data_IF_289491579652
#
_entry.id   IF_289491579652
#
_cell.length_a   1.000
_cell.length_b   1.000
_cell.length_c   1.000
_cell.angle_alpha   90.00
_cell.angle_beta   90.00
_cell.angle_gamma   90.00
#
_symmetry.space_group_name_H-M   'P 1'
#
loop_
_entity.id
_entity.type
_entity.pdbx_description
1 polymer ?
#
# COMPACT_ATOMS: atom_id res chain seq x y z
N UNK A 1 25.83 26.42 3.41
CA UNK A 1 25.47 26.69 4.72
C UNK A 1 26.15 25.09 5.56
N UNK A 2 27.57 24.79 6.35
CA UNK A 2 27.98 24.15 6.77
C UNK A 2 26.78 23.66 8.19
N UNK A 3 25.98 22.65 8.29
CA UNK A 3 25.91 22.02 9.73
C UNK A 3 26.14 20.81 9.81
N UNK A 4 27.81 20.87 10.03
CA UNK A 4 28.44 19.43 10.81
C UNK A 4 29.09 19.96 12.05
N UNK A 5 28.18 19.71 13.39
CA UNK A 5 28.80 19.93 14.35
C UNK A 5 28.56 19.92 15.88
N UNK A 6 28.10 18.55 16.18
CA UNK A 6 27.68 18.50 17.98
C UNK A 6 28.10 16.97 17.96
N UNK A 7 28.84 16.37 18.65
CA UNK A 7 29.26 15.60 19.43
C UNK A 7 30.86 15.39 19.81
N UNK A 8 31.67 15.73 20.78
CA UNK A 8 32.67 15.81 21.49
C UNK A 8 32.50 15.61 23.01
N UNK A 9 32.55 14.69 23.35
CA UNK A 9 33.50 14.70 25.49
C UNK A 9 33.31 13.73 25.67
N UNK A 10 34.77 13.16 25.68
CA UNK A 10 35.78 13.08 26.54
C UNK A 10 35.36 12.13 27.85
N UNK A 11 36.27 10.83 27.40
CA UNK A 11 36.40 10.35 28.98
C UNK A 11 37.34 10.89 29.98
N UNK A 12 36.50 10.48 31.38
CA UNK A 12 37.76 10.22 31.81
C UNK A 12 37.27 9.40 33.30
N UNK A 13 38.42 8.38 33.55
CA UNK A 13 38.39 7.19 34.21
C UNK A 13 38.88 7.92 35.70
N UNK A 14 38.93 6.81 36.35
CA UNK A 14 39.10 6.53 38.03
C UNK A 14 38.11 5.53 38.78
N UNK A 15 38.26 4.96 39.06
CA UNK A 15 39.44 3.97 39.68
C UNK A 15 38.71 3.63 41.38
N UNK A 16 38.53 2.43 41.79
CA UNK A 16 38.57 1.66 43.03
C UNK A 16 37.73 0.99 43.17
N UNK A 17 37.80 0.06 43.41
CA UNK A 17 37.49 -0.52 44.89
C UNK A 17 36.74 -2.05 44.93
N UNK A 18 37.13 -2.81 45.10
CA UNK A 18 35.89 -3.96 45.42
C UNK A 18 35.08 -4.18 46.46
N UNK A 19 33.75 -4.94 46.82
CA UNK A 19 32.89 -5.68 47.56
C UNK A 19 32.40 -6.44 47.35
N UNK A 20 32.63 -8.02 47.47
CA UNK A 20 31.81 -9.03 47.22
C UNK A 20 30.58 -9.11 48.00
N UNK A 21 29.21 -9.18 47.10
CA UNK A 21 28.51 -9.96 47.41
C UNK A 21 27.92 -10.91 46.25
N UNK A 22 27.48 -12.40 47.09
CA UNK A 22 27.19 -13.37 46.47
C UNK A 22 25.44 -13.18 46.24
N UNK A 23 25.63 -13.05 44.82
CA UNK A 23 24.33 -12.93 44.50
C UNK A 23 23.46 -14.20 44.25
N UNK A 24 22.43 -14.80 45.06
CA UNK A 24 21.94 -16.15 44.33
C UNK A 24 21.35 -15.80 42.92
N UNK A 25 21.32 -17.09 42.34
CA UNK A 25 20.86 -17.14 40.54
C UNK A 25 19.89 -17.76 41.16
N UNK A 26 18.34 -17.36 40.85
CA UNK A 26 17.29 -17.35 40.71
C UNK A 26 16.81 -17.23 39.85
N UNK A 27 16.94 -18.88 38.96
CA UNK A 27 16.54 -19.08 37.52
C UNK A 27 14.86 -18.86 37.53
N UNK A 28 14.42 -17.81 37.15
CA UNK A 28 13.14 -17.59 36.90
C UNK A 28 12.91 -18.12 35.49
N UNK A 29 12.54 -19.61 35.27
CA UNK A 29 12.17 -20.31 33.98
C UNK A 29 10.79 -19.61 33.86
N UNK A 30 10.44 -18.44 33.03
CA UNK A 30 9.25 -18.02 32.62
C UNK A 30 9.39 -18.17 31.05
N UNK A 31 8.81 -19.70 30.52
CA UNK A 31 8.51 -20.34 29.94
C UNK A 31 7.63 -18.86 28.59
N UNK A 32 7.91 -18.14 27.85
CA UNK A 32 7.53 -17.29 27.11
C UNK A 32 6.81 -18.33 26.02
N UNK A 33 5.23 -18.32 26.46
CA UNK A 33 4.33 -18.61 25.48
C UNK A 33 4.14 -18.34 24.14
N UNK A 34 4.94 -18.50 23.15
CA UNK A 34 4.54 -18.02 21.71
C UNK A 34 3.15 -17.33 21.70
N UNK A 35 2.85 -16.11 21.81
CA UNK A 35 1.90 -15.55 21.37
C UNK A 35 0.79 -16.29 20.10
N UNK A 36 -0.12 -15.59 19.66
CA UNK A 36 -1.23 -16.62 18.62
C UNK A 36 -0.48 -15.97 17.06
N UNK A 37 0.24 -17.27 16.65
CA UNK A 37 0.98 -17.00 15.14
C UNK A 37 -0.02 -16.62 14.34
N UNK A 38 -0.38 -14.90 13.65
CA UNK A 38 -1.37 -14.80 13.21
C UNK A 38 -0.81 -15.46 12.06
N UNK A 39 -2.03 -16.46 12.06
CA UNK A 39 -1.84 -17.35 9.80
C UNK A 39 -2.79 -16.25 9.30
N UNK A 40 -2.16 -15.55 8.81
CA UNK A 40 -2.59 -14.85 7.64
C UNK A 40 -3.31 -15.52 6.70
N UNK A 41 -4.79 -15.46 6.73
CA UNK A 41 -5.49 -15.60 5.53
C UNK A 41 -5.01 -16.17 4.01
N UNK A 42 -4.93 -17.62 3.85
CA UNK A 42 -4.58 -17.50 2.33
C UNK A 42 -5.63 -17.11 1.27
N UNK A 43 -5.40 -15.98 0.81
CA UNK A 43 -6.36 -15.55 -0.75
C UNK A 43 -6.16 -16.81 -1.91
N UNK A 44 -6.80 -17.53 -1.93
CA UNK A 44 -6.57 -18.58 -3.01
C UNK A 44 -6.87 -17.60 -4.22
N UNK A 45 -5.99 -17.56 -4.83
CA UNK A 45 -5.76 -16.43 -6.08
C UNK A 45 -6.20 -17.19 -6.98
N UNK A 46 -7.25 -17.00 -7.95
CA UNK A 46 -7.46 -18.25 -9.10
C UNK A 46 -6.43 -18.19 -9.68
N UNK A 47 -5.70 -19.07 -9.71
CA UNK A 47 -5.05 -19.78 -11.52
C UNK A 47 -5.65 -19.31 -12.40
N UNK A 48 -4.72 -18.35 -13.86
CA UNK A 48 -5.85 -17.93 -14.32
C UNK A 48 -5.62 -19.31 -15.57
N UNK A 49 -7.35 -19.37 -15.94
CA UNK A 49 -7.21 -20.36 -17.17
C UNK A 49 -6.48 -20.61 -18.21
N UNK A 50 -6.01 -21.92 -18.64
CA UNK A 50 -4.56 -21.27 -19.85
C UNK A 50 -5.01 -20.97 -20.87
N UNK A 51 -6.83 -20.77 -21.33
CA UNK A 51 -7.39 -20.15 -22.60
C UNK A 51 -7.33 -18.69 -22.48
N UNK A 52 -7.31 -18.30 -21.19
CA UNK A 52 -6.90 -16.48 -21.35
C UNK A 52 -5.45 -16.03 -22.75
N UNK A 53 -5.67 -16.23 -23.78
CA UNK A 53 -4.58 -15.68 -24.48
C UNK A 53 -4.67 -13.81 -24.21
N UNK A 54 -3.80 -13.93 -23.29
CA UNK A 54 -3.70 -12.46 -23.13
C UNK A 54 -2.39 -11.84 -24.34
N UNK A 55 -2.86 -11.69 -25.09
CA UNK A 55 -2.51 -11.40 -26.33
C UNK A 55 -1.48 -9.99 -26.79
N UNK A 56 -2.38 -9.09 -25.54
CA UNK A 56 -1.41 -7.20 -25.93
C UNK A 56 -1.36 -6.88 -24.21
N UNK A 57 -0.29 -6.76 -23.95
CA UNK A 57 -0.07 -5.55 -23.28
C UNK A 57 0.11 -4.02 -23.45
N UNK A 58 -0.71 -3.23 -22.76
CA UNK A 58 -0.65 -2.16 -23.17
C UNK A 58 0.51 -0.97 -24.01
N UNK A 59 0.51 -0.61 -25.05
CA UNK A 59 1.93 0.55 -24.90
C UNK A 59 2.47 1.32 -24.47
N UNK A 60 3.55 1.29 -24.00
CA UNK A 60 4.02 1.61 -22.90
C UNK A 60 4.43 0.90 -21.62
N UNK A 61 3.22 -0.14 -21.45
CA UNK A 61 3.96 -1.18 -20.31
C UNK A 61 4.61 -2.18 -21.12
N UNK A 62 5.70 -2.25 -19.59
CA UNK A 62 6.55 -3.80 -20.54
C UNK A 62 6.07 -4.57 -20.82
N UNK A 63 6.77 -5.18 -22.01
CA UNK A 63 5.95 -6.67 -22.40
C UNK A 63 6.52 -8.21 -21.71
N UNK A 64 6.10 -8.03 -20.49
CA UNK A 64 6.45 -9.41 -19.76
C UNK A 64 5.72 -10.32 -19.44
N UNK A 65 6.10 -11.70 -19.02
CA UNK A 65 4.88 -12.39 -18.79
C UNK A 65 3.99 -11.92 -17.33
N UNK A 66 4.76 -11.60 -16.23
CA UNK A 66 4.03 -10.63 -15.00
C UNK A 66 3.40 -10.14 -15.73
N UNK A 67 3.52 -9.00 -16.36
CA UNK A 67 2.71 -7.90 -16.91
C UNK A 67 1.85 -8.15 -17.91
N UNK A 68 1.85 -9.55 -18.27
CA UNK A 68 0.40 -9.96 -19.42
C UNK A 68 -0.50 -10.47 -18.52
N UNK A 69 0.06 -11.37 -17.61
CA UNK A 69 -0.75 -12.16 -16.03
C UNK A 69 -1.52 -10.83 -15.38
N UNK A 70 -0.45 -9.90 -15.10
CA UNK A 70 -1.29 -9.41 -14.00
C UNK A 70 -2.53 -8.03 -15.28
N UNK A 71 -2.22 -8.05 -15.86
CA UNK A 71 -3.39 -7.61 -17.05
C UNK A 71 -4.68 -8.48 -17.01
N UNK A 72 -3.95 -9.63 -17.40
CA UNK A 72 -5.34 -10.40 -17.06
C UNK A 72 -5.97 -10.46 -16.09
N UNK A 73 -5.53 -10.91 -14.67
CA UNK A 73 -6.06 -10.84 -13.78
C UNK A 73 -6.55 -9.51 -13.58
N UNK A 74 -6.61 -8.12 -13.16
CA UNK A 74 -6.83 -6.91 -13.57
C UNK A 74 -8.31 -7.18 -14.35
N UNK A 75 -8.53 -7.33 -15.79
CA UNK A 75 -9.25 -7.38 -16.73
C UNK A 75 -10.62 -8.27 -16.58
N UNK A 76 -9.92 -9.48 -16.14
CA UNK A 76 -10.85 -11.11 -15.68
C UNK A 76 -11.69 -10.16 -14.31
N UNK A 77 -11.13 -9.79 -13.34
CA UNK A 77 -11.94 -9.21 -11.77
C UNK A 77 -12.11 -8.18 -11.44
N UNK A 78 -11.96 -6.98 -12.77
CA UNK A 78 -11.77 -5.85 -12.42
C UNK A 78 -13.18 -5.15 -12.89
N UNK A 79 -13.86 -3.95 -12.52
CA UNK A 79 -14.53 -3.25 -13.43
C UNK A 79 -14.16 -2.35 -14.50
N UNK A 80 -14.46 -2.27 -15.32
CA UNK A 80 -14.15 -1.22 -16.43
C UNK A 80 -13.25 0.07 -15.77
N UNK A 81 -14.40 0.38 -14.86
CA UNK A 81 -13.45 1.74 -13.96
C UNK A 81 -11.86 1.43 -13.38
N UNK A 82 -12.17 0.17 -12.30
CA UNK A 82 -10.88 0.30 -11.98
C UNK A 82 -9.68 -0.11 -12.88
N UNK A 83 -9.96 -1.15 -13.86
CA UNK A 83 -9.25 -1.34 -15.10
C UNK A 83 -8.85 -0.15 -15.42
N UNK A 84 -9.54 0.96 -16.01
CA UNK A 84 -9.19 1.79 -16.27
C UNK A 84 -8.12 3.22 -15.49
N UNK A 85 -8.72 3.19 -13.88
CA UNK A 85 -8.15 3.56 -12.94
C UNK A 85 -6.57 3.18 -13.04
N UNK A 86 -6.45 1.82 -12.87
CA UNK A 86 -5.06 0.99 -12.26
C UNK A 86 -3.70 1.54 -13.42
N UNK A 87 -4.38 1.36 -14.83
CA UNK A 87 -3.42 1.68 -16.01
C UNK A 87 -3.45 3.48 -15.68
N UNK A 88 -4.00 4.48 -15.90
CA UNK A 88 -4.10 5.88 -15.83
C UNK A 88 -2.61 5.81 -14.12
N UNK A 89 -2.98 5.43 -13.21
CA UNK A 89 -2.29 5.30 -11.98
C UNK A 89 -0.67 5.30 -12.97
N UNK A 90 -0.56 3.84 -13.25
CA UNK A 90 0.74 3.42 -14.07
C UNK A 90 1.15 4.41 -15.16
N UNK A 91 0.37 5.01 -15.83
CA UNK A 91 0.79 6.03 -16.40
C UNK A 91 1.80 7.17 -15.67
N UNK A 92 1.23 7.52 -15.35
CA UNK A 92 1.38 8.91 -14.23
C UNK A 92 2.01 8.33 -13.47
N UNK A 93 2.25 7.26 -12.65
CA UNK A 93 3.66 7.01 -11.52
C UNK A 93 5.04 6.83 -12.80
N UNK A 94 4.83 6.30 -13.97
CA UNK A 94 5.98 6.04 -14.55
C UNK A 94 6.28 7.11 -15.30
N UNK A 95 5.37 8.28 -15.49
CA UNK A 95 6.25 9.57 -16.02
C UNK A 95 6.84 10.20 -15.08
N UNK A 96 6.14 10.25 -13.86
CA UNK A 96 6.60 11.32 -12.52
C UNK A 96 8.04 10.22 -12.29
N UNK A 97 8.46 9.30 -12.41
CA UNK A 97 9.56 8.62 -11.96
C UNK A 97 10.62 8.31 -12.81
N UNK A 98 9.99 9.22 -14.63
CA UNK A 98 11.20 9.36 -15.73
C UNK A 98 11.40 11.19 -15.40
N UNK A 99 10.96 11.97 -14.72
CA UNK A 99 11.07 12.78 -14.46
C UNK A 99 12.17 13.08 -12.97
N UNK A 100 12.36 11.73 -12.13
CA UNK A 100 13.30 12.10 -11.56
C UNK A 100 14.63 11.95 -11.68
N UNK A 101 14.74 11.32 -13.20
CA UNK A 101 16.00 10.91 -13.86
C UNK A 101 16.42 9.43 -12.38
N UNK A 102 16.16 9.18 -11.98
CA UNK A 102 16.43 7.85 -11.06
C UNK A 102 16.09 6.76 -11.75
N UNK A 103 16.69 5.71 -11.07
CA UNK A 103 16.45 4.17 -11.55
C UNK A 103 14.91 3.76 -11.02
N UNK A 104 14.00 3.62 -11.10
CA UNK A 104 13.03 2.26 -10.36
C UNK A 104 12.78 0.95 -11.49
N UNK A 105 12.38 0.21 -10.65
CA UNK A 105 11.67 -1.14 -11.57
C UNK A 105 9.94 -0.90 -11.82
N UNK A 106 10.07 -0.29 -13.57
CA UNK A 106 8.86 -0.24 -14.06
C UNK A 106 7.61 -1.04 -14.19
N UNK A 107 8.41 -2.60 -14.16
CA UNK A 107 7.91 -3.96 -14.35
C UNK A 107 7.12 -4.15 -12.72
N UNK A 108 7.93 -3.67 -11.93
CA UNK A 108 6.91 -3.90 -10.14
C UNK A 108 6.10 -2.70 -10.51
N UNK A 109 6.19 -1.11 -11.10
CA UNK A 109 5.52 -0.49 -10.63
C UNK A 109 3.86 -0.27 -11.17
N UNK A 110 4.61 -1.55 -12.35
CA UNK A 110 3.19 -1.53 -13.50
C UNK A 110 2.22 -2.95 -12.31
N UNK A 111 2.84 -3.69 -12.04
CA UNK A 111 2.08 -4.59 -11.16
C UNK A 111 1.58 -4.12 -9.73
N UNK A 112 2.47 -2.91 -9.28
CA UNK A 112 1.93 -2.34 -7.94
C UNK A 112 0.03 -2.31 -8.72
N UNK A 113 0.72 -1.16 -9.79
CA UNK A 113 -0.83 -0.01 -10.03
C UNK A 113 -1.37 -1.03 -10.80
N UNK A 114 -1.17 -2.10 -11.21
CA UNK A 114 -2.58 -3.45 -11.26
C UNK A 114 -3.11 -4.01 -10.09
N UNK A 115 -2.72 -3.89 -9.46
CA UNK A 115 -3.00 -4.58 -7.64
C UNK A 115 -3.55 -3.61 -6.60
N UNK A 116 -2.85 -2.71 -6.69
CA UNK A 116 -3.29 -1.47 -5.95
C UNK A 116 -4.81 -2.10 -5.18
N UNK A 117 -5.74 -1.58 -6.05
CA UNK A 117 -7.78 -1.68 -5.52
C UNK A 117 -7.92 -3.18 -6.13
N UNK A 118 -7.35 -4.07 -5.94
CA UNK A 118 -7.96 -5.32 -6.10
C UNK A 118 -8.89 -5.91 -4.44
N UNK A 119 -8.18 -5.17 -3.46
CA UNK A 119 -8.91 -5.28 -2.14
C UNK A 119 -10.36 -4.87 -2.00
N UNK A 120 -10.67 -3.94 -2.93
CA UNK A 120 -11.93 -3.58 -2.96
C UNK A 120 -13.11 -4.38 -3.63
N UNK A 121 -11.89 -5.34 -4.22
CA UNK A 121 -13.10 -6.51 -5.05
C UNK A 121 -13.43 -7.97 -4.04
N UNK A 122 -14.62 -8.69 -3.51
CA UNK A 122 -15.33 -9.30 -2.77
C UNK A 122 -14.07 -10.87 -3.23
N UNK A 123 -14.05 -10.72 -4.13
CA UNK A 123 -12.46 -11.83 -4.45
C UNK A 123 -11.62 -11.90 -3.13
N UNK A 124 -11.15 -10.59 -3.55
CA UNK A 124 -9.10 -10.47 -2.71
C UNK A 124 -10.09 -9.98 -1.26
N UNK A 125 -10.85 -9.74 -1.23
CA UNK A 125 -11.42 -8.92 0.58
C UNK A 125 -11.29 -9.34 1.30
N UNK A 126 -10.94 -9.70 2.37
CA UNK A 126 -10.59 -10.46 3.79
C UNK A 126 -12.32 -9.77 4.69
N UNK A 127 -12.28 -10.17 5.71
CA UNK A 127 -13.33 -9.63 6.56
C UNK A 127 -13.37 -8.76 7.50
N UNK A 128 -11.74 -8.30 7.60
CA UNK A 128 -11.43 -7.52 8.65
C UNK A 128 -10.35 -6.62 8.26
N UNK A 129 -9.37 -6.80 7.30
CA UNK A 129 -8.22 -6.30 7.32
C UNK A 129 -8.63 -4.66 6.26
N UNK A 130 -7.67 -4.19 6.28
CA UNK A 130 -7.78 -2.85 5.38
C UNK A 130 -7.98 -3.27 3.68
N UNK A 131 -8.50 -2.67 2.68
CA UNK A 131 -8.49 -3.59 1.38
C UNK A 131 -6.94 -2.82 0.62
N UNK A 132 -6.33 -2.05 1.28
CA UNK A 132 -5.09 -1.61 0.95
C UNK A 132 -3.97 -3.23 1.02
N UNK A 133 -4.23 -3.40 2.45
CA UNK A 133 -3.61 -4.86 3.19
C UNK A 133 -3.88 -6.35 2.13
N UNK A 134 -5.30 -6.26 1.93
CA UNK A 134 -5.89 -7.30 1.03
C UNK A 134 -5.37 -7.25 -0.65
N UNK A 135 -5.12 -6.05 -0.91
CA UNK A 135 -4.55 -5.83 -2.40
C UNK A 135 -2.94 -6.12 -2.43
N UNK A 136 -2.72 -5.51 -1.59
CA UNK A 136 -1.14 -6.06 -0.99
C UNK A 136 -0.46 -7.83 -0.56
N UNK A 137 -1.73 -7.97 -0.66
CA UNK A 137 -1.55 -10.00 0.05
C UNK A 137 -1.59 -10.32 -1.29
N UNK A 138 -2.50 -9.63 -2.17
CA UNK A 138 -2.85 -10.26 -3.07
C UNK A 138 -1.47 -10.33 -4.35
N UNK A 139 -1.27 -9.06 -4.28
CA UNK A 139 0.25 -9.06 -4.90
C UNK A 139 1.22 -9.45 -4.82
N UNK A 140 1.69 -9.99 -3.41
CA UNK A 140 2.69 -10.82 -2.79
C UNK A 140 2.53 -12.22 -3.40
N UNK A 141 1.11 -12.76 -3.21
CA UNK A 141 0.97 -14.38 -3.82
C UNK A 141 1.09 -14.32 -5.05
N UNK A 142 0.75 -13.57 -5.48
CA UNK A 142 0.96 -13.03 -7.25
C UNK A 142 2.55 -13.25 -7.65
N UNK A 143 3.39 -12.37 -6.89
CA UNK A 143 4.83 -12.45 -7.20
C UNK A 143 5.94 -13.63 -6.85
N UNK A 144 5.28 -13.91 -5.67
CA UNK A 144 5.54 -15.36 -4.69
C UNK A 144 5.22 -16.29 -5.91
N UNK A 145 4.56 -16.43 -6.62
CA UNK A 145 3.77 -17.62 -7.81
C UNK A 145 4.92 -17.62 -8.98
N UNK A 146 5.24 -16.35 -9.03
CA UNK A 146 6.06 -16.02 -10.41
C UNK A 146 7.69 -16.19 -9.84
N UNK A 147 8.20 -16.72 -8.47
CA UNK A 147 9.39 -16.74 -8.17
C UNK A 147 10.18 -14.96 -8.07
N UNK A 148 9.25 -14.06 -7.70
CA UNK A 148 10.24 -12.56 -7.58
C UNK A 148 10.70 -13.04 -6.92
N UNK A 149 11.67 -12.01 -6.31
CA UNK A 149 12.83 -12.23 -5.14
C UNK A 149 12.00 -11.17 -3.77
N UNK A 150 12.12 -11.59 -2.48
CA UNK A 150 11.43 -11.07 -1.65
C UNK A 150 11.47 -9.57 -1.26
N UNK A 151 12.97 -8.89 -1.76
CA UNK A 151 12.78 -7.54 -1.37
C UNK A 151 12.24 -6.88 -2.85
N UNK A 152 11.97 -7.35 -3.95
CA UNK A 152 10.75 -6.89 -5.01
C UNK A 152 9.39 -6.77 -4.34
N UNK A 153 9.18 -8.29 -3.63
CA UNK A 153 7.71 -8.41 -3.29
C UNK A 153 7.68 -7.88 -2.31
N UNK A 154 8.40 -7.20 -1.34
CA UNK A 154 8.33 -6.96 0.18
C UNK A 154 7.97 -5.09 -0.82
N UNK A 155 8.83 -4.60 -1.57
CA UNK A 155 8.51 -3.22 -1.99
C UNK A 155 7.30 -3.08 -2.51
N UNK A 156 6.53 -3.94 -3.67
CA UNK A 156 5.60 -4.24 -3.57
C UNK A 156 4.27 -4.20 -3.15
N UNK A 157 4.53 -4.78 -1.76
CA UNK A 157 4.03 -4.96 -0.28
C UNK A 157 3.82 -3.66 0.06
N UNK A 158 4.59 -2.49 0.29
CA UNK A 158 4.99 -1.26 1.11
C UNK A 158 4.38 -0.31 -0.05
N UNK A 159 4.39 -0.74 -1.54
CA UNK A 159 3.78 0.19 -2.30
C UNK A 159 2.39 0.63 -2.01
N UNK A 160 1.98 -0.76 -2.49
CA UNK A 160 0.33 -1.12 -2.42
C UNK A 160 -0.41 -0.65 -0.84
N UNK A 161 0.38 -1.41 0.29
CA UNK A 161 -0.36 -1.11 1.66
C UNK A 161 -0.13 0.67 1.96
N UNK A 162 0.67 1.51 1.35
CA UNK A 162 0.88 2.78 1.80
C UNK A 162 -0.10 3.64 0.24
N UNK A 163 -0.29 3.31 -0.45
CA UNK A 163 -1.00 4.17 -1.60
C UNK A 163 -1.78 4.94 -1.15
N UNK A 164 -2.71 5.22 -0.25
CA UNK A 164 -3.51 5.68 0.52
C UNK A 164 -3.13 6.57 1.96
N UNK A 165 -2.26 6.40 2.22
CA UNK A 165 -1.12 7.07 3.26
C UNK A 165 -0.33 8.08 2.93
N UNK A 166 -0.67 9.13 3.76
CA UNK A 166 0.17 10.63 2.66
C UNK A 166 1.52 10.33 4.18
N UNK A 167 2.21 11.07 3.30
CA UNK A 167 3.77 11.78 4.23
C UNK A 167 4.93 10.16 4.44
N UNK A 168 4.41 9.13 4.17
CA UNK A 168 5.46 7.67 4.54
C UNK A 168 5.69 7.37 3.28
N UNK A 169 5.29 7.02 1.79
CA UNK A 169 5.94 6.46 0.98
C UNK A 169 7.20 7.46 0.02
N UNK A 170 7.65 8.63 0.65
CA UNK A 170 8.72 9.64 0.31
C UNK A 170 10.08 9.28 0.75
N UNK A 171 9.51 8.26 2.09
CA UNK A 171 10.84 7.79 2.37
C UNK A 171 11.38 6.66 2.40
N UNK A 172 10.83 5.74 1.33
CA UNK A 172 10.45 4.33 0.84
C UNK A 172 11.06 4.36 -0.38
N UNK A 173 11.33 2.72 -0.96
CA UNK A 173 11.91 2.84 -2.42
C UNK A 173 11.05 3.89 -3.62
N UNK A 174 11.22 3.85 -4.12
CA UNK A 174 11.10 5.17 -5.28
C UNK A 174 9.78 4.60 -5.79
N UNK A 175 9.62 3.22 -5.76
CA UNK A 175 8.33 2.65 -6.06
C UNK A 175 7.30 2.99 -5.56
N UNK A 176 7.46 3.02 -3.89
CA UNK A 176 6.08 3.07 -3.08
C UNK A 176 6.19 5.11 -3.15
N UNK A 177 6.79 5.83 -3.42
CA UNK A 177 6.37 7.28 -3.91
C UNK A 177 5.88 7.26 -4.64
N UNK A 178 6.23 6.69 -6.25
CA UNK A 178 4.96 7.03 -7.53
C UNK A 178 4.02 5.88 -7.24
N UNK A 179 4.01 5.21 -6.98
CA UNK A 179 2.65 4.52 -6.48
C UNK A 179 1.66 5.79 -5.81
N UNK A 180 1.68 5.82 -4.88
CA UNK A 180 1.31 7.28 -4.20
C UNK A 180 0.48 8.42 -4.79
N UNK A 181 2.16 9.30 -5.73
CA UNK A 181 1.96 9.85 -6.44
C UNK A 181 1.05 9.92 -7.53
N UNK A 182 0.77 8.64 -8.10
CA UNK A 182 0.11 8.25 -9.77
C UNK A 182 -1.61 8.21 -9.10
N UNK A 183 -1.52 8.04 -8.02
CA UNK A 183 -2.59 7.51 -7.25
C UNK A 183 -3.30 8.96 -6.57
N UNK A 184 -2.70 9.75 -5.97
CA UNK A 184 -2.50 11.24 -5.90
C UNK A 184 -3.09 12.16 -6.77
N UNK A 185 -2.33 12.13 -8.37
CA UNK A 185 -2.55 12.58 -9.15
C UNK A 185 -4.24 12.05 -9.65
N UNK A 186 -4.31 10.79 -10.21
CA UNK A 186 -5.62 10.51 -10.75
C UNK A 186 -7.14 10.50 -10.15
N UNK A 187 -6.82 10.48 -8.80
CA UNK A 187 -8.23 10.36 -7.86
C UNK A 187 -8.07 11.96 -7.18
N UNK A 188 -7.11 12.84 -6.87
CA UNK A 188 -7.55 14.00 -6.44
C UNK A 188 -6.91 15.18 -7.05
N UNK A 189 -6.08 14.73 -8.02
CA UNK A 189 -5.80 16.01 -8.95
C UNK A 189 -4.13 16.61 -8.34
N UNK A 190 -3.22 15.92 -7.66
CA UNK A 190 -2.41 16.59 -6.85
C UNK A 190 -1.28 16.50 -8.08
N UNK A 191 -0.67 17.69 -8.20
CA UNK A 191 0.31 18.00 -9.47
C UNK A 191 -0.25 17.52 -10.56
N UNK A 192 -1.80 18.01 -11.05
CA UNK A 192 -2.18 18.11 -12.30
C UNK A 192 -1.85 19.30 -13.46
N UNK A 193 -1.45 20.63 -12.40
CA UNK A 193 -1.09 21.46 -13.38
C UNK A 193 0.24 21.40 -14.24
N UNK A 194 0.85 20.41 -13.12
CA UNK A 194 2.34 20.87 -13.63
C UNK A 194 2.73 19.26 -14.67
N UNK A 195 2.08 18.67 -14.60
CA UNK A 195 2.22 16.80 -15.34
C UNK A 195 1.96 17.52 -16.86
N UNK A 196 2.55 17.06 -17.88
CA UNK A 196 2.48 17.42 -19.28
C UNK A 196 0.84 17.27 -19.81
N UNK A 197 0.71 17.75 -20.22
CA UNK A 197 -1.02 17.91 -20.88
C UNK A 197 -1.11 17.31 -21.38
N UNK A 198 -0.34 16.78 -22.74
CA UNK A 198 -0.16 16.07 -23.94
C UNK A 198 -0.33 14.33 -23.54
N UNK A 199 0.11 14.25 -22.64
CA UNK A 199 0.90 12.92 -21.74
C UNK A 199 -0.55 12.85 -21.27
N UNK A 200 -1.49 13.52 -20.17
CA UNK A 200 -3.00 13.63 -19.97
C UNK A 200 -3.89 13.29 -21.00
N UNK A 201 -3.76 14.00 -22.18
CA UNK A 201 -4.72 14.07 -23.14
C UNK A 201 -4.63 12.57 -23.18
N UNK A 202 -3.75 11.82 -23.62
CA UNK A 202 -2.83 10.44 -24.60
C UNK A 202 -3.91 9.69 -23.61
N UNK A 203 -3.68 9.51 -22.20
CA UNK A 203 -3.54 8.57 -21.17
C UNK A 203 -5.14 8.64 -21.09
N UNK A 204 -5.63 9.52 -21.02
CA UNK A 204 -7.30 10.00 -20.52
C UNK A 204 -8.16 9.39 -21.87
N UNK A 205 -7.62 9.73 -22.83
CA UNK A 205 -8.50 9.32 -24.17
C UNK A 205 -8.61 7.85 -24.23
N UNK A 206 -7.54 6.87 -23.97
CA UNK A 206 -7.02 5.41 -23.89
C UNK A 206 -7.81 4.79 -22.55
N UNK A 207 -7.73 5.34 -21.69
CA UNK A 207 -8.31 5.02 -20.25
C UNK A 207 -9.08 6.22 -20.07
N UNK A 208 -10.45 6.08 -20.20
CA UNK A 208 -11.39 7.24 -20.17
C UNK A 208 -12.03 6.95 -18.25
N UNK A 209 -12.28 8.23 -18.30
CA UNK A 209 -12.83 8.57 -16.51
C UNK A 209 -14.39 8.77 -16.56
N UNK A 210 -15.16 8.21 -17.13
CA UNK A 210 -16.52 7.99 -17.23
C UNK A 210 -17.03 7.59 -15.79
N UNK A 211 -17.95 9.37 -15.39
CA UNK A 211 -18.31 9.58 -13.85
C UNK A 211 -17.20 9.15 -12.74
N UNK A 212 -16.09 9.13 -13.33
CA UNK A 212 -14.76 8.73 -12.59
C UNK A 212 -15.09 8.93 -10.89
N UNK A 213 -15.25 10.27 -10.98
CA UNK A 213 -15.61 10.64 -9.13
C UNK A 213 -16.57 9.88 -8.25
N UNK A 214 -17.45 10.09 -9.02
CA UNK A 214 -19.13 9.51 -8.28
C UNK A 214 -18.26 7.77 -8.08
N UNK A 215 -18.33 6.99 -9.46
CA UNK A 215 -18.25 5.72 -9.23
C UNK A 215 -17.08 5.44 -8.24
N UNK A 216 -15.58 5.70 -8.54
CA UNK A 216 -14.35 5.75 -7.60
C UNK A 216 -14.73 5.15 -5.96
N UNK A 217 -15.45 6.49 -5.47
CA UNK A 217 -15.79 6.92 -3.94
C UNK A 217 -17.31 5.28 -3.64
N UNK A 218 -17.89 5.10 -4.85
CA UNK A 218 -19.18 4.08 -4.63
C UNK A 218 -18.34 2.47 -4.58
N UNK A 219 -16.88 2.69 -5.60
CA UNK A 219 -16.24 1.43 -5.50
C UNK A 219 -15.70 1.43 -4.00
N UNK A 220 -15.20 2.37 -3.41
CA UNK A 220 -14.08 2.47 -1.96
C UNK A 220 -15.16 1.95 -1.22
N UNK A 221 -16.62 2.42 -0.98
CA UNK A 221 -17.61 2.15 -0.14
C UNK A 221 -18.00 0.69 0.08
N UNK A 222 -18.19 -0.24 -1.14
CA UNK A 222 -18.51 -1.56 -1.77
C UNK A 222 -16.99 -2.52 -1.23
N UNK A 223 -15.92 -1.85 -0.97
CA UNK A 223 -14.53 -2.73 -1.13
C UNK A 223 -14.31 -2.47 1.07
N UNK A 224 -15.44 -2.14 1.60
CA UNK A 224 -15.29 -1.81 3.16
C UNK A 224 -16.68 -1.47 3.66
N UNK A 225 -17.62 -1.79 3.31
CA UNK A 225 -18.85 -0.94 3.99
C UNK A 225 -19.56 -2.64 5.00
N UNK A 226 -19.25 -3.77 4.98
CA UNK A 226 -19.16 -4.71 5.28
C UNK A 226 -18.25 -4.84 6.46
N UNK A 227 -17.01 -4.03 6.65
CA UNK A 227 -16.12 -3.91 7.67
C UNK A 227 -14.88 -2.52 7.92
N UNK A 228 -16.54 -1.97 8.45
CA UNK A 228 -15.92 -0.28 8.35
C UNK A 228 -15.14 -0.16 9.41
N UNK A 229 -15.16 -0.97 10.50
CA UNK A 229 -13.88 -1.14 11.51
C UNK A 229 -12.49 -1.63 10.69
N UNK A 230 -12.35 -1.40 10.07
CA UNK A 230 -11.20 -1.42 8.89
C UNK A 230 -10.73 -0.42 8.47
N UNK A 231 -11.41 0.96 8.13
CA UNK A 231 -11.13 2.05 7.84
C UNK A 231 -10.78 2.96 8.86
N UNK A 232 -11.12 2.74 10.14
CA UNK A 232 -10.66 3.59 11.52
C UNK A 232 -9.25 3.92 11.48
N UNK A 233 -8.88 5.81 11.43
CA UNK A 233 -8.43 6.42 11.17
C UNK A 233 -7.28 6.67 9.59
N UNK A 234 -8.46 6.12 8.88
CA UNK A 234 -7.58 6.47 7.45
C UNK A 234 -8.62 7.28 6.82
N UNK A 235 -8.58 8.01 5.69
CA UNK A 235 -8.96 8.66 4.57
C UNK A 235 -9.79 7.68 4.17
N UNK A 236 -10.37 6.56 4.48
CA UNK A 236 -11.57 6.05 3.78
C UNK A 236 -13.02 6.16 5.27
N UNK A 237 -12.57 6.46 6.11
CA UNK A 237 -13.85 7.40 7.17
C UNK A 237 -14.52 8.48 6.45
N UNK A 238 -14.03 9.29 5.56
CA UNK A 238 -14.46 10.26 5.04
C UNK A 238 -15.76 9.69 4.32
N UNK A 239 -15.39 8.30 3.74
CA UNK A 239 -16.42 8.03 2.93
C UNK A 239 -17.45 7.00 3.41
N UNK A 240 -16.96 6.61 4.26
CA UNK A 240 -17.54 6.31 5.29
C UNK A 240 -18.87 7.06 5.86
N UNK A 241 -18.69 8.43 6.03
CA UNK A 241 -19.04 9.38 6.88
C UNK A 241 -20.12 10.09 5.99
N UNK A 242 -19.82 9.83 4.75
CA UNK A 242 -20.56 10.45 3.55
C UNK A 242 -21.92 9.38 3.28
N UNK A 243 -21.48 8.42 3.29
CA UNK A 243 -22.52 7.51 2.16
C UNK A 243 -23.07 6.25 3.77
N UNK A 244 -22.92 6.44 4.62
CA UNK A 244 -23.53 5.52 5.60
C UNK A 244 -23.97 6.61 6.46
N UNK A 245 -25.63 6.14 6.89
CA UNK A 245 -26.22 6.95 7.62
C UNK A 245 -26.30 6.87 8.71
N UNK A 246 -25.70 7.78 10.19
CA UNK A 246 -25.18 7.85 11.66
C UNK A 246 -23.60 7.10 11.47
N UNK A 247 -23.28 7.11 10.68
CA UNK A 247 -21.72 6.37 10.78
C UNK A 247 -20.77 7.10 11.84
N UNK A 248 -19.99 7.08 12.83
CA UNK A 248 -19.52 7.18 13.87
C UNK A 248 -18.04 7.68 13.71
N UNK A 249 -17.40 8.68 13.36
CA UNK A 249 -15.65 8.46 13.26
C UNK A 249 -15.03 8.16 14.30
N UNK A 250 -14.14 7.44 14.33
CA UNK A 250 -13.54 7.19 15.23
C UNK A 250 -12.52 8.35 15.83
N UNK A 251 -12.36 8.87 17.11
CA UNK A 251 -11.71 10.40 17.83
C UNK A 251 -10.69 9.56 18.75
N UNK A 252 -9.12 10.00 17.58
CA UNK A 252 -8.30 9.13 18.84
C UNK A 252 -7.93 9.69 20.56
N UNK A 253 -8.36 10.90 20.28
CA UNK A 253 -8.60 12.06 21.50
C UNK A 253 -9.54 11.06 22.47
N UNK A 254 -10.86 10.87 22.04
CA UNK A 254 -11.57 10.18 23.07
C UNK A 254 -10.97 9.23 23.26
N UNK A 255 -10.79 7.99 22.41
CA UNK A 255 -10.12 6.30 22.67
C UNK A 255 -8.85 7.15 24.34
N UNK A 256 -8.25 8.21 23.37
CA UNK A 256 -7.40 8.42 25.00
C UNK A 256 -7.86 8.50 26.09
N UNK A 257 -8.62 9.55 26.54
CA UNK A 257 -9.48 9.15 27.45
C UNK A 257 -10.54 8.40 27.87
N UNK A 258 -10.54 7.36 27.28
CA UNK A 258 -11.58 6.06 27.53
C UNK A 258 -10.94 5.03 28.02
N UNK A 259 -9.01 4.87 28.19
CA UNK A 259 -8.48 4.14 28.82
C UNK A 259 -8.48 4.25 29.72
N UNK A 260 -8.66 2.62 30.41
CA UNK A 260 -8.31 2.29 31.75
C UNK A 260 -7.49 2.48 32.63
N UNK A 261 -6.34 3.02 32.19
CA UNK A 261 -5.25 3.59 33.63
C UNK A 261 -6.08 5.48 33.57
N UNK A 262 -5.45 5.09 34.94
CA UNK A 262 -5.47 5.98 35.57
C UNK A 262 -4.40 7.12 35.88
N UNK A 263 -4.27 8.18 36.09
CA UNK A 263 -3.55 9.34 36.01
C UNK A 263 -3.35 9.12 37.20
N UNK A 264 -1.59 9.32 37.41
CA UNK A 264 -0.93 8.99 38.77
C UNK A 264 -0.67 10.47 38.74
#
# INVERSE_FOLDING_TARGET
>A
MNRRSFLKTTSTADGAAAAGSKLSTLAIGQSVQAGPTFRRPKIILPVPTPEAKFQHVEDGVPDTQLTREATGLLREFSTPLLFNHSHRVFFWANELGRQTGERFDVELLFVCAAFHDLGLLKKFSSTADRFEVDSANAARQFLEHHGIPETRIQTAWDAISLHTTPGIGQYKQLEVELLFNGVGLDVLGIGYETFPEDLRKKVVARFPRVYFKEEIAKAFLGGFESKTQSTEGTCNEDICSHFIRNYKRSNFYEQIQKSPFQNS
#
